data_IF_444191039867
#
_entry.id   IF_444191039867
#
_cell.length_a   1.000
_cell.length_b   1.000
_cell.length_c   1.000
_cell.angle_alpha   90.00
_cell.angle_beta   90.00
_cell.angle_gamma   90.00
#
_symmetry.space_group_name_H-M   'P 1'
#
loop_
_entity.id
_entity.type
_entity.pdbx_description
1 polymer ?
#
# COMPACT_ATOMS: atom_id res chain seq x y z
N UNK A 1 53.72 -31.61 26.53
CA UNK A 1 52.76 -31.73 25.19
C UNK A 1 52.49 -30.39 24.94
N UNK A 2 52.76 -30.08 23.17
CA UNK A 2 53.07 -28.90 22.83
C UNK A 2 51.64 -27.95 22.58
N UNK A 3 51.73 -27.26 23.29
CA UNK A 3 50.16 -26.43 23.52
C UNK A 3 49.98 -25.46 21.89
N UNK A 4 48.55 -26.14 21.35
CA UNK A 4 48.29 -25.04 19.64
C UNK A 4 48.59 -24.04 19.91
N UNK A 5 48.91 -23.46 18.82
CA UNK A 5 49.34 -21.83 18.93
C UNK A 5 48.11 -21.48 18.62
N UNK A 6 47.16 -20.43 19.20
CA UNK A 6 45.78 -19.94 19.08
C UNK A 6 45.60 -19.45 17.38
N UNK A 7 46.65 -18.98 16.67
CA UNK A 7 46.50 -18.53 14.96
C UNK A 7 45.93 -19.81 14.06
N UNK A 8 46.16 -20.94 14.66
CA UNK A 8 46.14 -22.18 13.67
C UNK A 8 44.40 -22.60 14.33
N UNK A 9 44.16 -22.42 15.68
CA UNK A 9 42.20 -22.42 15.60
C UNK A 9 41.68 -21.47 15.30
N UNK A 10 42.45 -20.45 15.07
CA UNK A 10 41.33 -19.09 14.22
C UNK A 10 41.63 -19.24 12.91
N UNK A 11 42.77 -19.92 12.32
CA UNK A 11 42.41 -20.42 10.66
C UNK A 11 42.11 -21.51 10.23
N UNK A 12 42.02 -22.23 11.22
CA UNK A 12 40.95 -23.40 11.26
C UNK A 12 39.55 -23.28 11.39
N UNK A 13 39.03 -22.28 12.01
CA UNK A 13 37.65 -21.93 12.34
C UNK A 13 37.18 -21.26 11.48
N UNK A 14 37.62 -20.26 10.73
CA UNK A 14 37.87 -19.48 9.61
C UNK A 14 37.56 -19.75 8.20
N UNK A 15 38.30 -21.37 8.15
CA UNK A 15 38.35 -21.79 6.94
C UNK A 15 36.97 -23.10 6.89
N UNK A 16 36.55 -23.51 8.14
CA UNK A 16 35.77 -24.18 7.96
C UNK A 16 34.38 -23.16 8.14
N UNK A 17 34.09 -22.21 8.46
CA UNK A 17 32.98 -20.91 8.54
C UNK A 17 32.95 -20.72 7.09
N UNK A 18 34.02 -20.34 6.58
CA UNK A 18 34.00 -20.24 4.33
C UNK A 18 32.96 -21.18 3.66
N UNK A 19 33.72 -22.90 4.47
CA UNK A 19 33.84 -24.21 3.54
C UNK A 19 31.84 -24.26 3.97
N UNK A 20 31.75 -23.96 5.26
CA UNK A 20 29.97 -24.02 5.24
C UNK A 20 29.48 -23.38 4.85
N UNK A 21 29.65 -21.94 4.79
CA UNK A 21 28.98 -20.88 3.91
C UNK A 21 28.84 -21.28 2.48
N UNK A 22 30.12 -21.92 2.15
CA UNK A 22 29.75 -22.13 0.43
C UNK A 22 28.83 -23.39 0.38
N UNK A 23 29.19 -24.26 0.98
CA UNK A 23 28.26 -25.38 1.00
C UNK A 23 26.81 -24.92 1.36
N UNK A 24 26.68 -24.10 2.07
CA UNK A 24 24.97 -23.59 2.15
C UNK A 24 24.01 -22.94 1.36
N UNK A 25 25.27 -22.16 0.66
CA UNK A 25 24.90 -21.83 -0.85
C UNK A 25 24.79 -22.68 -2.04
N UNK A 26 25.88 -23.52 -2.28
CA UNK A 26 25.26 -24.43 -2.95
C UNK A 26 24.40 -25.28 -3.00
N UNK A 27 24.01 -25.66 -1.46
CA UNK A 27 22.76 -26.40 -1.47
C UNK A 27 21.54 -25.68 -1.50
N UNK A 28 21.52 -24.48 -1.22
CA UNK A 28 20.08 -23.73 -1.23
C UNK A 28 19.97 -23.24 -3.20
N UNK A 29 20.80 -23.20 -3.83
CA UNK A 29 20.97 -23.00 -4.90
C UNK A 29 20.47 -21.56 -5.06
N UNK A 30 20.94 -21.25 -6.24
CA UNK A 30 20.59 -19.41 -6.85
C UNK A 30 19.32 -18.57 -6.39
N UNK A 31 19.49 -17.50 -6.06
CA UNK A 31 17.64 -16.65 -6.04
C UNK A 31 17.33 -16.25 -7.23
N UNK A 32 16.01 -16.49 -7.31
CA UNK A 32 15.31 -16.13 -8.88
C UNK A 32 13.89 -15.79 -8.34
N UNK A 33 13.83 -14.50 -8.83
CA UNK A 33 12.32 -13.95 -8.46
C UNK A 33 12.05 -13.78 -7.03
N UNK A 34 12.73 -13.40 -6.05
CA UNK A 34 12.95 -13.02 -4.58
C UNK A 34 12.44 -14.28 -3.65
N UNK A 35 12.82 -15.83 -4.23
CA UNK A 35 13.32 -16.51 -2.75
C UNK A 35 14.01 -17.80 -3.65
N UNK A 36 14.35 -18.62 -2.84
CA UNK A 36 15.28 -19.66 -3.20
C UNK A 36 15.76 -20.63 -3.69
N UNK A 37 15.81 -21.14 -4.88
CA UNK A 37 15.04 -22.72 -5.56
C UNK A 37 14.90 -23.65 -5.06
N UNK A 38 15.52 -23.85 -3.75
CA UNK A 38 15.50 -25.08 -2.58
C UNK A 38 14.26 -24.70 -1.66
N UNK A 39 13.89 -23.66 -1.83
CA UNK A 39 12.38 -22.86 -0.69
C UNK A 39 10.60 -23.76 -1.87
N UNK A 40 10.99 -23.48 -3.10
CA UNK A 40 10.14 -23.24 -4.19
C UNK A 40 9.71 -24.70 -4.38
N UNK A 41 10.81 -25.52 -4.18
CA UNK A 41 11.03 -27.19 -4.54
C UNK A 41 10.03 -27.89 -3.29
N UNK A 42 10.77 -27.82 -2.04
CA UNK A 42 9.88 -27.74 -1.23
C UNK A 42 8.42 -26.98 -1.29
N UNK A 43 7.84 -26.29 -1.24
CA UNK A 43 6.43 -25.62 -1.53
C UNK A 43 5.65 -26.13 -2.68
N UNK A 44 6.78 -27.50 -3.53
CA UNK A 44 5.82 -28.16 -4.67
C UNK A 44 5.74 -29.27 -4.23
N UNK A 45 6.83 -29.34 -3.04
CA UNK A 45 6.46 -31.03 -2.74
C UNK A 45 5.01 -31.56 -2.20
N UNK A 46 4.41 -32.75 -2.50
CA UNK A 46 2.93 -32.64 -2.19
C UNK A 46 2.98 -32.97 -0.83
N UNK A 47 2.14 -32.39 0.28
CA UNK A 47 2.37 -32.78 1.71
C UNK A 47 1.18 -34.03 1.45
N UNK A 48 1.89 -35.15 1.95
CA UNK A 48 0.95 -36.44 2.08
C UNK A 48 0.21 -36.67 3.49
N UNK A 49 -1.18 -36.15 3.41
CA UNK A 49 -1.78 -36.12 4.35
C UNK A 49 -2.85 -35.29 4.44
N UNK A 50 -4.00 -36.05 3.60
CA UNK A 50 -5.49 -35.30 3.91
C UNK A 50 -6.25 -36.40 3.06
N UNK A 51 -7.55 -36.91 3.47
CA UNK A 51 -8.28 -37.77 3.15
C UNK A 51 -8.18 -38.42 1.81
N UNK A 52 -9.25 -39.69 2.20
CA UNK A 52 -9.78 -40.69 1.19
C UNK A 52 -10.71 -40.45 0.41
N UNK A 53 -11.41 -39.38 -0.44
CA UNK A 53 -12.76 -39.78 -1.10
C UNK A 53 -12.93 -40.40 -2.22
N UNK A 54 -13.78 -41.42 -2.49
CA UNK A 54 -14.04 -42.65 -3.24
C UNK A 54 -14.00 -42.17 -4.92
N UNK A 55 -13.56 -43.12 -5.41
CA UNK A 55 -13.26 -42.39 -7.19
C UNK A 55 -14.90 -42.67 -7.65
N UNK A 56 -14.72 -41.63 -8.66
CA UNK A 56 -15.41 -42.11 -10.03
C UNK A 56 -14.84 -42.31 -11.67
N UNK A 57 -15.10 -42.95 -11.94
CA UNK A 57 -14.83 -43.79 -13.40
C UNK A 57 -13.35 -43.28 -14.54
N UNK A 58 -12.92 -44.09 -14.91
CA UNK A 58 -11.70 -43.23 -15.65
C UNK A 58 -11.86 -42.94 -16.46
N UNK A 59 -10.99 -41.25 -16.80
CA UNK A 59 -10.73 -40.74 -17.72
C UNK A 59 -9.53 -41.03 -18.19
N UNK A 60 -9.23 -40.61 -19.69
CA UNK A 60 -7.89 -41.67 -20.17
C UNK A 60 -7.03 -40.07 -19.90
N UNK A 61 -5.67 -40.44 -19.52
CA UNK A 61 -4.49 -39.80 -18.67
C UNK A 61 -3.80 -39.21 -19.88
N UNK A 62 -4.34 -38.00 -19.99
CA UNK A 62 -4.09 -36.88 -20.10
C UNK A 62 -2.61 -36.01 -19.88
N UNK A 63 -1.88 -36.02 -20.61
CA UNK A 63 -0.04 -35.41 -19.77
C UNK A 63 -0.60 -34.26 -19.07
N UNK A 64 -0.27 -34.38 -17.76
CA UNK A 64 0.35 -32.73 -17.29
C UNK A 64 1.00 -31.74 -17.79
N UNK A 65 0.49 -31.04 -18.50
CA UNK A 65 1.27 -30.06 -19.07
C UNK A 65 2.61 -29.77 -18.62
N UNK A 66 3.74 -30.03 -19.00
CA UNK A 66 4.93 -29.27 -18.12
C UNK A 66 5.15 -27.98 -18.73
N UNK A 67 5.49 -27.82 -17.05
CA UNK A 67 5.88 -26.07 -17.23
C UNK A 67 6.56 -25.71 -18.30
N UNK A 68 5.76 -24.66 -19.00
CA UNK A 68 6.52 -23.87 -20.08
C UNK A 68 7.94 -23.34 -19.96
N UNK A 69 8.50 -23.62 -20.22
CA UNK A 69 10.34 -23.02 -20.57
C UNK A 69 10.37 -21.63 -20.13
N UNK A 70 11.08 -20.91 -19.05
CA UNK A 70 11.10 -19.46 -18.51
C UNK A 70 11.29 -18.72 -19.90
N UNK A 71 10.59 -18.06 -20.29
CA UNK A 71 10.30 -17.06 -21.98
C UNK A 71 12.06 -16.53 -21.36
N UNK A 72 13.03 -16.37 -22.55
CA UNK A 72 14.52 -15.73 -22.50
C UNK A 72 14.40 -14.54 -21.80
N UNK A 73 15.12 -13.83 -21.10
CA UNK A 73 14.89 -12.57 -20.87
C UNK A 73 15.07 -11.19 -21.48
N UNK A 74 13.70 -10.96 -22.41
CA UNK A 74 13.79 -10.15 -23.28
C UNK A 74 14.52 -8.95 -23.31
N UNK A 75 15.17 -8.59 -21.94
CA UNK A 75 15.87 -7.56 -21.46
C UNK A 75 17.29 -7.93 -21.18
N UNK A 76 18.06 -7.99 -21.70
CA UNK A 76 19.49 -7.79 -20.68
C UNK A 76 19.22 -6.65 -19.55
N UNK A 77 19.66 -7.20 -18.66
CA UNK A 77 20.09 -6.64 -17.12
C UNK A 77 20.72 -5.47 -18.00
N UNK A 78 20.16 -3.83 -17.16
CA UNK A 78 20.49 -2.75 -17.53
C UNK A 78 21.85 -2.58 -16.39
N UNK A 79 23.21 -2.92 -16.77
CA UNK A 79 24.43 -3.04 -16.28
C UNK A 79 24.36 -1.04 -16.16
N UNK A 80 24.49 -0.74 -14.81
CA UNK A 80 24.85 0.76 -14.21
C UNK A 80 25.06 1.87 -15.26
N UNK A 81 24.53 2.81 -15.14
CA UNK A 81 24.95 4.35 -15.53
C UNK A 81 25.61 4.22 -16.99
N UNK A 82 24.95 4.14 -17.91
CA UNK A 82 24.29 5.37 -19.21
C UNK A 82 22.97 6.41 -18.59
N UNK A 83 23.31 7.54 -17.96
CA UNK A 83 22.46 8.70 -18.02
C UNK A 83 21.83 8.15 -19.33
N UNK A 84 20.45 7.87 -19.40
CA UNK A 84 20.04 8.07 -20.00
C UNK A 84 19.19 9.44 -20.66
N UNK A 85 19.58 9.95 -21.94
CA UNK A 85 19.04 11.27 -22.43
C UNK A 85 19.69 12.59 -21.45
N UNK A 86 19.91 13.91 -22.68
CA UNK A 86 19.51 15.17 -21.76
C UNK A 86 18.16 15.66 -21.70
N UNK A 87 18.41 16.12 -20.06
CA UNK A 87 17.16 16.52 -19.54
C UNK A 87 16.67 17.43 -21.32
N UNK A 88 15.28 17.22 -21.05
CA UNK A 88 14.85 18.52 -22.29
C UNK A 88 15.06 19.71 -22.28
N UNK A 89 15.81 20.25 -23.13
CA UNK A 89 16.23 21.49 -23.24
C UNK A 89 14.98 22.79 -22.44
N UNK A 90 15.34 23.78 -21.78
CA UNK A 90 14.37 24.81 -21.39
C UNK A 90 12.66 24.38 -21.47
N UNK A 91 12.95 23.47 -20.45
CA UNK A 91 11.48 22.93 -19.91
C UNK A 91 10.94 24.21 -19.25
N UNK A 92 11.18 25.73 -19.08
CA UNK A 92 10.78 26.53 -18.97
C UNK A 92 9.72 27.75 -19.97
N UNK A 93 10.41 27.02 -20.93
CA UNK A 93 9.33 27.55 -22.02
C UNK A 93 8.40 27.21 -22.89
N UNK A 94 8.58 25.26 -22.60
CA UNK A 94 7.62 24.71 -22.45
C UNK A 94 6.53 24.53 -21.69
N UNK A 95 6.71 24.96 -20.47
CA UNK A 95 5.73 24.62 -19.21
C UNK A 95 4.74 26.13 -19.33
N UNK A 96 5.42 27.02 -18.82
CA UNK A 96 5.63 27.75 -18.52
C UNK A 96 3.44 28.52 -19.22
N UNK A 97 3.58 28.25 -20.92
CA UNK A 97 2.16 28.56 -21.04
C UNK A 97 1.65 27.53 -20.90
N UNK A 98 1.49 26.37 -20.62
CA UNK A 98 0.29 25.34 -20.28
C UNK A 98 -0.25 25.13 -18.86
N UNK A 99 0.80 26.28 -17.70
CA UNK A 99 1.00 26.42 -16.25
C UNK A 99 -0.37 27.01 -16.60
N UNK A 100 -0.45 28.41 -17.30
CA UNK A 100 -0.97 29.52 -17.47
C UNK A 100 -2.48 29.11 -18.41
N UNK A 101 -2.70 28.10 -18.71
CA UNK A 101 -4.21 27.37 -18.69
C UNK A 101 -5.36 28.14 -18.08
N UNK A 102 -6.68 28.49 -18.41
CA UNK A 102 -7.12 29.14 -17.12
C UNK A 102 -8.04 28.00 -16.46
N UNK A 103 -8.13 26.92 -17.14
CA UNK A 103 -8.91 25.44 -16.67
C UNK A 103 -8.11 24.76 -15.26
N UNK A 104 -6.43 25.79 -14.66
CA UNK A 104 -5.62 25.68 -14.01
C UNK A 104 -6.13 26.25 -12.42
N UNK A 105 -6.97 27.44 -13.44
CA UNK A 105 -7.00 28.55 -12.03
C UNK A 105 -6.03 29.32 -11.86
N UNK A 106 -6.19 30.10 -10.75
CA UNK A 106 -5.15 31.07 -10.37
C UNK A 106 -3.80 30.57 -9.72
N UNK A 107 -4.52 29.53 -8.89
CA UNK A 107 -3.50 29.41 -7.93
C UNK A 107 -3.10 27.87 -8.39
N UNK A 108 -1.58 28.22 -8.69
CA UNK A 108 -0.48 26.74 -9.56
C UNK A 108 0.78 26.57 -9.09
N UNK A 109 1.51 25.57 -8.77
CA UNK A 109 2.76 24.97 -8.40
C UNK A 109 3.06 23.63 -9.42
N UNK A 110 4.20 23.81 -9.48
CA UNK A 110 5.20 22.95 -10.24
C UNK A 110 6.23 22.86 -10.07
N UNK A 111 6.64 21.44 -9.67
CA UNK A 111 7.87 20.58 -9.60
C UNK A 111 8.30 19.39 -10.36
N UNK A 112 9.09 19.65 -11.41
CA UNK A 112 9.84 18.97 -12.25
C UNK A 112 11.20 18.56 -11.78
N UNK A 113 11.77 17.31 -11.43
CA UNK A 113 12.83 16.61 -10.97
C UNK A 113 13.12 15.34 -11.61
N UNK A 114 14.77 15.44 -11.83
CA UNK A 114 15.56 13.96 -12.68
C UNK A 114 15.93 13.08 -11.29
N UNK A 115 14.67 11.76 -11.41
CA UNK A 115 15.53 11.03 -10.62
C UNK A 115 16.87 10.61 -10.39
N UNK A 116 17.55 10.68 -11.64
CA UNK A 116 18.52 9.81 -11.75
C UNK A 116 19.61 10.67 -10.86
N UNK A 117 19.41 12.02 -10.95
CA UNK A 117 20.54 13.10 -10.38
C UNK A 117 19.62 14.04 -8.96
N UNK A 118 18.62 13.79 -9.13
CA UNK A 118 17.94 14.37 -7.62
C UNK A 118 17.82 16.29 -8.27
N UNK A 119 18.07 16.35 -9.39
CA UNK A 119 18.21 17.91 -9.88
C UNK A 119 17.21 18.31 -10.10
N UNK A 120 16.40 19.35 -9.72
CA UNK A 120 15.23 20.42 -10.26
C UNK A 120 15.39 20.75 -11.39
N UNK A 121 14.79 20.40 -12.32
CA UNK A 121 15.11 20.62 -13.76
C UNK A 121 13.72 22.22 -14.26
N UNK A 122 13.02 21.69 -12.97
CA UNK A 122 11.80 23.35 -13.66
C UNK A 122 10.89 22.65 -12.28
N UNK A 123 10.61 24.39 -11.47
CA UNK A 123 10.06 24.92 -10.74
C UNK A 123 8.92 26.03 -10.53
N UNK A 124 8.19 26.12 -10.55
CA UNK A 124 7.20 27.33 -10.14
C UNK A 124 6.44 27.29 -8.80
N UNK A 125 6.85 27.98 -7.67
CA UNK A 125 6.06 28.02 -6.29
C UNK A 125 6.36 26.54 -5.91
N UNK A 126 7.43 25.83 -6.46
CA UNK A 126 8.13 24.30 -5.88
C UNK A 126 7.61 24.24 -4.78
N UNK A 127 8.31 25.07 -3.49
CA UNK A 127 7.99 24.71 -2.21
C UNK A 127 6.83 25.57 -1.44
N UNK A 128 6.12 26.35 -1.87
CA UNK A 128 4.44 26.61 -1.57
C UNK A 128 3.43 25.18 -0.96
N UNK A 129 3.02 25.33 -0.44
CA UNK A 129 2.19 24.44 0.63
C UNK A 129 0.72 24.77 0.03
N UNK A 130 0.28 23.69 -0.83
CA UNK A 130 -1.09 23.98 -1.29
C UNK A 130 -2.06 22.67 -0.67
N UNK A 131 -3.30 22.75 -0.94
CA UNK A 131 -4.24 21.40 -1.20
C UNK A 131 -3.83 20.36 -1.76
N UNK A 132 -3.68 19.32 -1.50
CA UNK A 132 -3.13 18.33 -2.29
C UNK A 132 -4.56 17.58 -3.47
N UNK A 133 -4.80 17.04 -2.63
CA UNK A 133 -6.22 16.14 -2.68
C UNK A 133 -5.56 15.09 -2.44
N UNK A 134 -6.22 14.05 -2.99
CA UNK A 134 -5.53 12.26 -2.88
C UNK A 134 -3.96 12.38 -3.39
N UNK A 135 -3.45 13.36 -4.01
CA UNK A 135 -1.94 13.17 -3.77
C UNK A 135 -1.36 13.55 -2.63
N UNK A 136 -1.95 13.62 -2.19
CA UNK A 136 -1.23 13.52 -0.24
C UNK A 136 -1.09 11.99 0.13
N UNK A 137 -1.69 11.05 -0.66
CA UNK A 137 -1.64 9.51 -0.16
C UNK A 137 -0.47 8.71 -0.55
N UNK A 138 0.70 9.90 -1.76
CA UNK A 138 1.97 9.39 -2.01
C UNK A 138 2.66 9.71 -0.63
N UNK A 139 2.53 10.75 0.02
CA UNK A 139 3.38 11.07 1.32
C UNK A 139 2.45 10.27 2.38
N UNK A 140 1.39 9.60 2.60
CA UNK A 140 0.95 8.66 3.33
C UNK A 140 1.41 7.11 3.39
N UNK A 141 1.29 6.88 2.09
CA UNK A 141 2.36 5.44 1.92
C UNK A 141 3.64 5.10 1.95
N UNK A 142 4.03 6.25 1.56
CA UNK A 142 5.38 6.47 1.93
C UNK A 142 6.29 6.25 3.32
N UNK A 143 5.03 6.69 3.97
CA UNK A 143 5.29 7.28 5.56
C UNK A 143 5.34 5.73 6.17
N UNK A 144 4.08 5.01 5.50
CA UNK A 144 3.42 3.89 5.86
C UNK A 144 4.97 2.55 5.57
N UNK A 145 5.12 3.00 3.97
CA UNK A 145 6.94 1.62 3.79
C UNK A 145 7.47 1.71 4.58
N UNK A 146 8.16 3.48 4.71
CA UNK A 146 9.20 3.62 5.84
C UNK A 146 9.29 3.12 7.07
N UNK A 147 8.13 3.03 7.73
CA UNK A 147 8.18 2.80 8.71
C UNK A 147 7.77 1.11 9.62
N UNK A 148 7.12 0.17 8.47
CA UNK A 148 6.84 -0.67 8.88
C UNK A 148 7.34 -2.11 7.61
N UNK A 149 8.07 -1.21 6.60
CA UNK A 149 8.39 -2.41 5.21
C UNK A 149 7.03 -3.06 4.75
N UNK A 150 7.58 -2.83 3.37
CA UNK A 150 6.48 -3.66 2.06
C UNK A 150 5.87 -5.09 2.49
N UNK A 151 6.93 -6.32 3.41
CA UNK A 151 6.19 -7.36 3.62
C UNK A 151 4.89 -7.19 4.84
N UNK A 152 4.82 -5.99 5.51
CA UNK A 152 4.01 -6.02 6.89
C UNK A 152 2.78 -6.23 6.25
N UNK A 153 1.79 -6.93 7.50
CA UNK A 153 0.87 -7.61 7.30
C UNK A 153 -0.09 -7.03 8.73
N UNK A 154 -1.34 -6.37 8.60
CA UNK A 154 -2.26 -6.06 9.11
C UNK A 154 -3.01 -6.97 9.89
N UNK A 155 -2.76 -7.48 11.33
CA UNK A 155 -3.74 -8.99 11.50
C UNK A 155 -5.04 -8.83 11.99
N UNK A 156 -5.94 -9.55 11.92
CA UNK A 156 -7.17 -8.98 12.55
C UNK A 156 -7.00 -10.68 13.38
N UNK A 157 -7.20 -10.57 14.78
CA UNK A 157 -7.35 -11.78 16.10
C UNK A 157 -8.25 -12.00 16.31
N UNK A 158 -8.85 -13.17 17.32
CA UNK A 158 -9.61 -13.83 18.30
C UNK A 158 -8.84 -14.32 19.25
N UNK A 159 -9.20 -13.74 20.26
CA UNK A 159 -8.62 -14.23 21.48
C UNK A 159 -9.73 -14.67 22.91
N UNK A 160 -8.96 -15.75 23.52
CA UNK A 160 -10.97 -16.20 24.21
C UNK A 160 -10.43 -15.46 25.68
N UNK A 161 -11.12 -15.20 26.36
CA UNK A 161 -11.09 -14.62 27.83
C UNK A 161 -10.58 -16.13 28.77
N UNK A 162 -9.99 -15.75 29.82
CA UNK A 162 -9.23 -16.78 30.75
C UNK A 162 -10.35 -17.55 31.17
N UNK A 163 -11.88 -17.36 31.29
CA UNK A 163 -12.61 -18.30 31.75
C UNK A 163 -13.23 -19.42 30.18
N UNK A 164 -12.79 -19.06 29.24
CA UNK A 164 -12.63 -19.64 28.06
C UNK A 164 -14.43 -19.35 27.68
N UNK A 165 -15.03 -18.32 28.29
CA UNK A 165 -16.70 -18.11 27.84
C UNK A 165 -16.79 -17.06 26.99
N UNK A 166 -16.31 -16.55 26.73
CA UNK A 166 -16.33 -15.47 25.78
C UNK A 166 -15.02 -15.03 24.99
N UNK A 167 -14.76 -14.61 23.89
CA UNK A 167 -14.10 -14.54 22.70
C UNK A 167 -13.81 -12.98 22.05
N UNK A 168 -12.85 -12.35 22.06
CA UNK A 168 -12.89 -10.77 21.25
C UNK A 168 -12.53 -10.98 19.83
N UNK A 169 -13.19 -10.41 18.69
CA UNK A 169 -12.51 -10.50 17.90
C UNK A 169 -12.11 -8.95 18.16
N UNK A 170 -10.66 -8.78 17.42
CA UNK A 170 -9.60 -7.33 17.22
C UNK A 170 -9.54 -7.10 15.99
N UNK A 171 -9.61 -6.18 15.64
CA UNK A 171 -9.42 -5.10 14.58
C UNK A 171 -8.08 -4.62 14.74
N UNK A 172 -7.50 -5.44 13.45
CA UNK A 172 -5.76 -4.64 13.62
C UNK A 172 -5.66 -3.25 12.48
N UNK A 173 -6.90 -3.15 11.84
CA UNK A 173 -6.81 -1.70 10.83
C UNK A 173 -7.05 -2.18 9.78
N UNK A 174 -7.21 -3.25 9.18
CA UNK A 174 -7.16 -3.62 7.63
C UNK A 174 -8.99 -3.34 7.43
N UNK A 175 -8.86 -2.37 6.54
CA UNK A 175 -10.26 -1.54 5.79
C UNK A 175 -10.42 -3.57 4.73
N UNK A 176 -9.08 -4.25 4.96
CA UNK A 176 -10.22 -4.76 3.21
C UNK A 176 -10.34 -6.31 3.29
N UNK A 177 -10.44 -6.36 4.75
CA UNK A 177 -10.68 -7.99 5.29
C UNK A 177 -12.29 -8.48 4.23
N UNK A 178 -12.05 -9.46 3.88
CA UNK A 178 -13.63 -9.56 2.91
C UNK A 178 -13.84 -10.63 3.68
N UNK A 179 -14.96 -11.28 3.18
CA UNK A 179 -16.33 -12.48 3.64
C UNK A 179 -15.51 -13.53 3.66
N UNK A 180 -14.79 -14.19 2.89
CA UNK A 180 -14.29 -15.44 2.91
C UNK A 180 -12.93 -15.45 3.90
N UNK A 181 -12.31 -14.48 3.82
CA UNK A 181 -11.29 -13.84 5.53
C UNK A 181 -11.65 -14.04 6.49
N UNK A 182 -13.10 -13.81 6.40
CA UNK A 182 -13.58 -13.05 7.80
C UNK A 182 -14.15 -14.74 7.99
N UNK A 183 -15.08 -15.40 7.08
CA UNK A 183 -15.44 -16.68 7.56
C UNK A 183 -14.65 -18.08 7.83
N UNK A 184 -13.38 -18.07 7.36
CA UNK A 184 -12.24 -19.15 7.37
C UNK A 184 -11.58 -18.53 8.73
N UNK A 185 -11.24 -17.32 9.22
CA UNK A 185 -11.04 -16.98 10.62
C UNK A 185 -11.80 -17.11 11.51
N UNK A 186 -13.49 -17.60 11.57
CA UNK A 186 -14.63 -18.11 12.23
C UNK A 186 -14.45 -19.54 12.34
N UNK A 187 -13.97 -19.92 11.32
CA UNK A 187 -14.12 -21.54 10.59
C UNK A 187 -12.50 -22.09 11.87
N UNK A 188 -11.80 -21.00 11.54
CA UNK A 188 -10.40 -21.06 12.73
C UNK A 188 -10.51 -21.27 14.06
N UNK A 189 -10.95 -20.18 14.40
CA UNK A 189 -11.80 -19.86 15.81
C UNK A 189 -12.50 -20.90 16.61
N UNK A 190 -13.41 -21.67 16.01
CA UNK A 190 -14.69 -22.75 16.04
C UNK A 190 -13.84 -23.83 16.55
N UNK A 191 -12.67 -24.68 15.42
CA UNK A 191 -11.87 -25.43 15.80
C UNK A 191 -10.93 -25.23 16.90
N UNK A 192 -10.46 -23.88 17.31
CA UNK A 192 -10.26 -24.15 18.62
C UNK A 192 -10.88 -24.16 19.65
N UNK A 193 -12.02 -23.13 20.14
CA UNK A 193 -12.91 -23.48 20.61
C UNK A 193 -13.17 -25.06 21.26
N UNK A 194 -13.78 -25.66 20.08
CA UNK A 194 -14.16 -26.99 20.18
C UNK A 194 -13.27 -28.08 20.34
N UNK A 195 -11.46 -27.52 20.58
CA UNK A 195 -10.27 -28.90 20.96
C UNK A 195 -10.58 -28.32 22.63
N UNK A 196 -11.24 -27.02 23.06
CA UNK A 196 -11.60 -26.71 24.27
C UNK A 196 -12.61 -26.68 25.13
N UNK A 197 -13.32 -28.54 24.45
CA UNK A 197 -14.80 -28.95 24.80
C UNK A 197 -15.88 -27.05 24.71
N UNK A 198 -15.74 -26.07 23.84
CA UNK A 198 -16.27 -24.91 24.07
C UNK A 198 -17.25 -24.94 23.20
N UNK A 199 -18.64 -25.27 22.70
CA UNK A 199 -19.62 -25.11 21.89
C UNK A 199 -20.05 -23.77 22.04
N UNK A 200 -20.18 -23.05 22.98
CA UNK A 200 -21.18 -21.56 22.94
C UNK A 200 -20.29 -20.44 23.74
N UNK A 201 -20.05 -19.33 23.13
CA UNK A 201 -18.83 -18.65 23.20
C UNK A 201 -19.89 -16.76 23.75
N UNK A 202 -19.59 -16.33 24.48
CA UNK A 202 -20.10 -14.58 24.02
C UNK A 202 -19.02 -14.25 23.14
N UNK A 203 -19.39 -13.12 22.22
CA UNK A 203 -18.36 -12.33 21.15
C UNK A 203 -18.29 -10.59 21.57
N UNK A 204 -17.12 -10.56 22.00
CA UNK A 204 -16.74 -9.03 21.97
C UNK A 204 -16.36 -8.70 20.85
N UNK A 205 -16.24 -7.22 20.41
CA UNK A 205 -15.25 -6.62 19.34
C UNK A 205 -14.23 -5.62 20.30
N UNK A 206 -13.19 -5.52 19.61
CA UNK A 206 -12.26 -4.36 19.85
C UNK A 206 -12.16 -3.61 18.63
N UNK A 207 -11.97 -2.40 19.43
CA UNK A 207 -11.83 -1.28 17.90
C UNK A 207 -10.47 -0.09 18.39
N UNK A 208 -10.57 -0.56 19.53
CA UNK A 208 -10.01 0.17 20.50
C UNK A 208 -8.13 0.55 19.81
N UNK A 209 -7.60 -0.34 19.62
CA UNK A 209 -6.38 0.27 18.24
C UNK A 209 -6.22 1.15 17.62
N UNK A 210 -7.46 1.69 17.05
CA UNK A 210 -7.44 3.22 16.77
C UNK A 210 -8.25 4.06 18.10
N UNK A 211 -7.49 5.47 18.02
CA UNK A 211 -8.13 6.40 19.04
C UNK A 211 -8.85 7.84 18.73
N UNK A 212 -9.26 8.03 19.09
CA UNK A 212 -10.48 9.37 18.42
C UNK A 212 -12.20 9.18 17.97
N UNK A 213 -12.15 10.34 17.21
CA UNK A 213 -13.24 9.91 16.49
C UNK A 213 -13.03 8.98 15.66
N UNK A 214 -14.11 8.33 15.19
CA UNK A 214 -14.43 7.06 13.87
C UNK A 214 -14.81 7.90 12.60
N UNK A 215 -15.76 8.80 13.29
CA UNK A 215 -16.25 9.80 12.08
C UNK A 215 -15.20 10.41 11.11
N UNK A 216 -14.84 10.96 9.84
CA UNK A 216 -13.79 11.48 9.30
C UNK A 216 -14.15 13.20 9.52
N UNK A 217 -13.26 14.34 10.15
CA UNK A 217 -13.35 15.72 9.98
C UNK A 217 -14.06 16.45 8.69
N UNK A 218 -14.64 15.25 7.92
CA UNK A 218 -15.36 16.27 6.38
C UNK A 218 -16.85 15.56 7.02
N UNK A 219 -17.41 14.90 7.88
CA UNK A 219 -18.66 14.08 8.00
C UNK A 219 -19.05 13.16 7.49
N UNK A 220 -19.65 12.65 7.50
CA UNK A 220 -20.35 11.32 6.38
C UNK A 220 -20.18 11.72 4.79
N UNK A 221 -19.56 10.58 4.27
CA UNK A 221 -19.32 10.52 2.85
C UNK A 221 -19.14 9.25 2.62
N UNK A 222 -19.90 9.27 0.82
CA UNK A 222 -19.89 7.91 0.43
C UNK A 222 -18.46 7.67 0.10
N UNK A 223 -17.35 7.88 0.15
CA UNK A 223 -16.01 7.91 -0.23
C UNK A 223 -15.51 7.25 0.80
N UNK A 224 -15.82 7.05 2.14
CA UNK A 224 -15.08 7.24 3.44
C UNK A 224 -16.03 6.47 4.40
N UNK A 225 -15.74 4.89 4.91
CA UNK A 225 -16.31 4.63 6.14
C UNK A 225 -15.98 5.29 7.65
N UNK A 226 -16.57 5.04 8.47
CA UNK A 226 -16.17 5.36 9.78
C UNK A 226 -14.73 4.46 9.93
N UNK A 227 -13.16 5.66 10.31
CA UNK A 227 -12.29 5.02 10.54
C UNK A 227 -12.01 3.86 12.12
N UNK A 228 -12.28 2.69 11.52
CA UNK A 228 -12.16 2.19 12.81
C UNK A 228 -11.38 0.71 12.63
N UNK A 229 -10.95 0.11 13.64
CA UNK A 229 -9.58 -0.59 13.19
C UNK A 229 -10.52 -1.94 12.87
N UNK A 230 -11.56 -2.08 12.89
CA UNK A 230 -12.25 -3.38 12.70
C UNK A 230 -13.55 -2.98 11.53
N UNK A 231 -13.40 -3.31 10.27
CA UNK A 231 -14.45 -3.21 9.53
C UNK A 231 -14.36 -4.54 8.81
N UNK A 232 -15.38 -4.76 7.57
CA UNK A 232 -14.95 -5.93 6.17
C UNK A 232 -15.57 -5.09 5.14
N UNK A 233 -14.39 -5.18 4.08
CA UNK A 233 -14.85 -4.64 2.94
C UNK A 233 -15.12 -2.93 2.97
N UNK A 234 -14.52 -2.25 3.72
CA UNK A 234 -14.25 -0.65 4.30
C UNK A 234 -15.73 -0.55 4.00
N UNK A 235 -16.23 -1.33 5.18
CA UNK A 235 -17.83 -1.05 5.22
C UNK A 235 -18.74 -0.62 4.31
N UNK A 236 -18.44 -1.25 3.34
CA UNK A 236 -19.60 -1.10 1.65
C UNK A 236 -20.73 -1.86 2.28
N UNK A 237 -21.55 -1.07 1.57
CA UNK A 237 -23.11 -1.86 1.77
C UNK A 237 -23.11 -1.97 0.12
N UNK A 238 -22.48 -2.08 -0.92
CA UNK A 238 -22.90 -3.15 -2.46
C UNK A 238 -21.62 -3.55 -2.52
N UNK A 239 -21.50 -4.27 -3.71
CA UNK A 239 -20.75 -5.11 -5.09
C UNK A 239 -19.42 -4.40 -4.87
N UNK A 240 -19.74 -3.16 -5.12
CA UNK A 240 -18.31 -2.46 -5.62
C UNK A 240 -16.83 -2.61 -4.83
N UNK A 241 -16.32 -2.84 -6.20
CA UNK A 241 -14.56 -2.58 -5.49
C UNK A 241 -14.01 -1.30 -5.24
N UNK A 242 -14.29 -0.48 -5.44
CA UNK A 242 -13.62 1.13 -5.43
C UNK A 242 -14.74 2.00 -5.54
N UNK A 243 -14.69 3.60 -5.08
CA UNK A 243 -15.16 3.88 -5.28
C UNK A 243 -16.15 4.94 -4.40
N UNK A 244 -16.73 5.48 -4.44
CA UNK A 244 -17.66 5.93 -4.14
C UNK A 244 -18.87 4.90 -3.66
N UNK A 245 -19.58 4.66 -2.24
CA UNK A 245 -20.25 3.61 -2.13
C UNK A 245 -21.69 4.09 -1.15
N UNK A 246 -22.83 3.97 -0.99
CA UNK A 246 -23.58 3.53 0.62
C UNK A 246 -22.40 2.90 1.67
N UNK A 247 -22.41 3.62 2.36
CA UNK A 247 -21.24 3.24 3.59
C UNK A 247 -22.16 2.87 4.83
N UNK A 248 -21.48 1.83 5.70
CA UNK A 248 -22.26 1.35 6.81
C UNK A 248 -21.79 2.76 8.01
N UNK A 249 -22.41 3.18 8.95
CA UNK A 249 -22.76 3.72 10.28
C UNK A 249 -21.89 3.15 11.31
N UNK A 250 -21.86 1.49 11.52
CA UNK A 250 -21.50 1.13 12.15
C UNK A 250 -20.42 -0.27 11.49
N UNK A 251 -19.45 -0.23 10.56
CA UNK A 251 -19.15 -1.08 10.33
C UNK A 251 -18.00 -2.14 10.82
N UNK A 252 -17.60 -1.89 12.34
CA UNK A 252 -17.25 -2.94 13.44
C UNK A 252 -18.19 -3.86 13.92
N UNK A 253 -19.56 -3.14 14.45
CA UNK A 253 -20.52 -3.99 14.45
C UNK A 253 -21.05 -4.97 13.59
N UNK A 254 -21.23 -4.63 12.26
CA UNK A 254 -21.18 -5.53 10.78
C UNK A 254 -20.24 -6.56 10.89
N UNK A 255 -19.18 -6.38 11.15
CA UNK A 255 -18.39 -7.42 10.75
C UNK A 255 -18.37 -8.41 12.38
N UNK A 256 -18.21 -7.69 13.23
CA UNK A 256 -18.54 -8.40 14.74
C UNK A 256 -19.73 -9.13 14.34
N UNK A 257 -21.36 -8.76 13.71
CA UNK A 257 -22.20 -9.90 13.65
C UNK A 257 -22.34 -10.90 12.40
N UNK A 258 -21.53 -9.86 11.00
CA UNK A 258 -20.54 -11.75 10.23
C UNK A 258 -19.88 -12.23 10.89
N UNK A 259 -19.39 -12.33 11.53
CA UNK A 259 -18.22 -13.28 12.51
C UNK A 259 -19.31 -14.18 13.03
N UNK A 260 -20.36 -13.35 14.21
CA UNK A 260 -20.95 -14.15 14.77
C UNK A 260 -21.59 -15.36 14.02
N UNK A 261 -22.61 -14.88 12.34
CA UNK A 261 -23.09 -15.57 11.86
C UNK A 261 -22.29 -17.08 11.62
N UNK A 262 -20.51 -16.65 10.69
CA UNK A 262 -20.14 -17.42 10.53
C UNK A 262 -19.70 -18.40 11.77
N UNK A 263 -19.46 -17.95 12.77
CA UNK A 263 -18.72 -18.88 13.88
C UNK A 263 -20.20 -19.95 14.03
N UNK A 264 -20.99 -19.60 13.92
CA UNK A 264 -22.42 -19.95 14.14
C UNK A 264 -22.25 -21.48 13.15
N UNK A 265 -22.51 -20.96 11.99
CA UNK A 265 -22.33 -22.05 10.71
C UNK A 265 -21.68 -23.14 10.68
N UNK A 266 -20.23 -22.49 11.84
CA UNK A 266 -18.72 -23.46 11.94
C UNK A 266 -19.11 -23.88 12.95
N UNK A 267 -20.54 -24.01 14.26
CA UNK A 267 -21.10 -24.97 14.79
C UNK A 267 -20.72 -24.73 16.52
N UNK A 268 -20.46 -23.57 17.13
CA UNK A 268 -20.35 -22.81 17.98
C UNK A 268 -20.83 -21.50 17.89
N UNK A 269 -22.50 -21.94 19.09
CA UNK A 269 -22.89 -20.69 19.79
C UNK A 269 -22.31 -19.57 19.98
N UNK A 270 -22.91 -18.80 19.25
CA UNK A 270 -22.91 -16.96 19.76
C UNK A 270 -24.04 -16.43 20.92
N UNK A 271 -23.52 -16.70 22.30
CA UNK A 271 -24.78 -16.30 22.95
C UNK A 271 -24.99 -14.69 23.17
N UNK A 272 -25.94 -14.13 23.16
CA UNK A 272 -26.50 -12.64 22.61
C UNK A 272 -25.68 -11.91 21.20
N UNK A 273 -26.28 -10.68 21.57
CA UNK A 273 -25.86 -9.90 20.26
C UNK A 273 -23.90 -9.74 20.62
N UNK A 274 -23.28 -9.56 19.33
CA UNK A 274 -21.87 -8.65 19.54
C UNK A 274 -21.27 -7.60 20.23
N UNK A 275 -21.02 -7.20 21.20
CA UNK A 275 -20.77 -5.99 21.99
C UNK A 275 -19.42 -5.67 21.96
N UNK A 276 -19.14 -4.42 22.17
CA UNK A 276 -17.87 -3.49 22.42
C UNK A 276 -17.06 -4.45 23.57
N UNK A 277 -16.18 -4.58 23.23
CA UNK A 277 -14.90 -5.07 24.86
C UNK A 277 -13.74 -5.21 24.13
N UNK A 278 -12.74 -4.99 25.57
CA UNK A 278 -11.64 -5.19 25.19
C UNK A 278 -11.08 -6.95 25.25
N UNK A 279 -9.93 -6.54 24.43
CA UNK A 279 -8.88 -7.76 24.05
C UNK A 279 -8.37 -8.29 25.35
N UNK A 280 -8.46 -9.50 25.45
CA UNK A 280 -7.84 -10.01 26.82
C UNK A 280 -6.90 -10.36 26.55
N UNK A 281 -5.87 -10.53 27.66
CA UNK A 281 -4.75 -10.68 27.70
C UNK A 281 -4.60 -12.27 27.44
N UNK A 282 -3.52 -12.66 26.32
CA UNK A 282 -3.31 -13.87 25.83
C UNK A 282 -2.99 -13.64 24.61
N UNK A 283 -2.69 -15.70 23.64
CA UNK A 283 -2.18 -15.35 22.86
C UNK A 283 -3.83 -15.69 22.27
N UNK A 284 -3.98 -15.27 20.82
CA UNK A 284 -4.87 -14.89 19.95
C UNK A 284 -5.35 -17.25 19.51
N UNK A 285 -7.12 -17.12 19.62
CA UNK A 285 -6.88 -18.35 19.22
C UNK A 285 -6.98 -18.46 17.63
N UNK A 286 -7.13 -17.72 17.14
CA UNK A 286 -6.88 -17.75 15.32
C UNK A 286 -6.75 -16.05 15.15
N UNK A 287 -6.46 -16.24 13.86
CA UNK A 287 -5.83 -15.19 13.17
C UNK A 287 -5.62 -15.00 11.54
N UNK A 288 -5.84 -13.81 10.73
CA UNK A 288 -6.12 -13.71 9.85
C UNK A 288 -5.13 -12.26 9.47
N UNK A 289 -4.35 -12.56 8.52
CA UNK A 289 -3.50 -11.14 7.49
C UNK A 289 -4.29 -10.58 6.57
N UNK A 290 -3.50 -9.28 6.60
CA UNK A 290 -4.31 -8.21 5.12
C UNK A 290 -2.93 -9.01 4.22
N UNK A 291 -3.68 -8.56 2.92
CA UNK A 291 -2.49 -8.51 2.04
C UNK A 291 -0.90 -7.89 2.35
N UNK A 292 0.24 -8.10 1.58
CA UNK A 292 1.09 -7.37 1.74
C UNK A 292 1.31 -5.74 1.74
N UNK A 293 1.74 -5.10 2.46
CA UNK A 293 1.32 -3.69 2.62
C UNK A 293 2.23 -3.11 1.23
N UNK A 294 3.38 -3.42 0.79
CA UNK A 294 3.08 -3.50 -0.67
C UNK A 294 2.03 -3.17 -1.72
N UNK A 295 1.77 -4.43 -1.52
CA UNK A 295 -0.43 -4.71 -2.13
C UNK A 295 -1.21 -3.88 -1.71
N UNK A 296 -1.54 -3.37 -0.56
CA UNK A 296 -2.17 -2.14 -0.02
C UNK A 296 -2.08 -1.24 -0.26
N UNK A 297 -0.69 -0.66 -0.78
CA UNK A 297 0.07 1.00 -1.44
C UNK A 297 -0.31 0.91 -2.74
N UNK A 298 0.10 0.17 -3.17
CA UNK A 298 -0.27 -0.16 -4.76
C UNK A 298 -1.96 0.38 -5.29
N UNK A 299 -2.71 -0.62 -4.61
CA UNK A 299 -4.09 -1.00 -4.05
C UNK A 299 -4.56 1.26 -4.53
N UNK A 300 -3.71 1.39 -2.89
CA UNK A 300 -4.21 2.59 -2.11
C UNK A 300 -4.01 3.66 -3.57
N UNK A 301 -2.76 3.80 -4.34
CA UNK A 301 -2.52 4.47 -5.18
C UNK A 301 -3.32 4.50 -6.57
N UNK A 302 -3.66 3.02 -6.53
CA UNK A 302 -3.90 3.00 -8.27
C UNK A 302 -5.63 3.16 -7.97
N UNK A 303 -6.14 2.81 -7.32
CA UNK A 303 -7.61 2.84 -6.74
C UNK A 303 -7.90 4.88 -6.55
N UNK A 304 -7.18 5.39 -5.80
CA UNK A 304 -7.62 6.22 -5.14
C UNK A 304 -8.22 6.27 -3.46
N UNK A 305 -7.86 4.92 -2.91
CA UNK A 305 -8.60 4.67 -1.63
C UNK A 305 -8.08 5.18 -0.70
N UNK A 306 -9.67 5.62 -0.04
CA UNK A 306 -9.53 6.16 1.18
C UNK A 306 -9.40 5.93 2.15
N UNK A 307 -10.23 4.69 2.53
CA UNK A 307 -9.96 3.94 3.59
C UNK A 307 -8.65 3.22 3.95
N UNK A 308 -8.30 2.61 3.20
CA UNK A 308 -6.88 2.26 2.89
C UNK A 308 -5.84 3.45 3.10
N UNK A 309 -6.01 4.62 2.63
CA UNK A 309 -4.86 5.78 3.31
C UNK A 309 -5.13 6.03 4.36
N UNK A 310 -6.59 6.22 5.15
CA UNK A 310 -6.89 6.13 6.61
C UNK A 310 -5.83 5.01 7.32
N UNK A 311 -6.15 3.88 7.30
CA UNK A 311 -5.54 2.83 7.91
C UNK A 311 -4.21 2.81 7.57
N UNK A 312 -3.23 3.24 6.47
CA UNK A 312 -1.58 3.07 6.75
C UNK A 312 -1.65 4.70 7.20
N UNK A 313 -1.97 5.63 7.37
CA UNK A 313 -1.63 6.72 8.32
C UNK A 313 -1.71 6.34 9.54
N UNK A 314 -2.73 5.67 10.41
CA UNK A 314 -2.40 5.04 11.53
C UNK A 314 -1.75 3.83 11.51
N UNK A 315 -1.49 2.88 10.74
CA UNK A 315 -0.39 2.09 10.87
C UNK A 315 0.92 2.45 10.94
N UNK A 316 1.54 3.67 10.31
CA UNK A 316 2.48 4.51 10.67
C UNK A 316 2.78 5.39 12.13
N UNK A 317 1.36 5.18 12.63
CA UNK A 317 1.10 6.25 13.82
C UNK A 317 1.52 5.26 14.93
N UNK A 318 0.88 3.80 14.91
CA UNK A 318 1.50 2.84 15.55
C UNK A 318 2.35 2.37 15.42
N UNK A 319 3.15 1.79 14.40
CA UNK A 319 4.78 1.57 14.49
C UNK A 319 5.41 2.72 14.94
N UNK A 320 5.07 4.43 14.69
CA UNK A 320 5.86 5.12 15.92
C UNK A 320 5.31 5.23 16.98
N UNK A 321 4.68 4.55 17.96
CA UNK A 321 4.07 4.15 19.03
C UNK A 321 3.44 5.53 19.71
N UNK A 322 2.40 6.23 18.74
CA UNK A 322 1.69 7.14 18.40
C UNK A 322 0.47 6.82 18.72
N UNK A 323 -0.61 7.36 19.32
CA UNK A 323 -2.07 7.56 19.37
C UNK A 323 -2.31 6.88 17.86
N UNK A 324 -2.97 6.01 17.45
CA UNK A 324 -3.56 6.16 15.64
C UNK A 324 -5.11 6.53 15.95
N UNK A 325 -4.75 8.25 15.85
CA UNK A 325 -5.85 9.21 15.67
C UNK A 325 -5.27 10.00 14.55
N UNK A 326 -6.03 10.63 13.84
CA UNK A 326 -6.16 11.87 13.33
C UNK A 326 -4.81 12.93 13.37
N UNK A 327 -4.61 13.52 14.47
CA UNK A 327 -3.50 14.40 14.98
C UNK A 327 -2.27 13.03 15.03
N UNK A 328 -2.46 12.25 15.46
CA UNK A 328 -1.13 10.82 15.43
C UNK A 328 -0.83 10.52 14.30
N UNK A 329 -1.78 10.14 13.70
CA UNK A 329 -1.33 10.02 12.46
C UNK A 329 -0.59 10.86 11.24
N UNK A 330 -1.24 11.99 11.78
CA UNK A 330 -0.54 13.75 11.29
C UNK A 330 0.59 13.65 11.44
N UNK A 331 1.41 13.52 12.62
CA UNK A 331 2.53 13.79 13.20
C UNK A 331 3.00 12.59 12.77
N UNK A 332 3.22 11.43 12.85
CA UNK A 332 3.44 10.12 12.71
C UNK A 332 4.20 10.25 11.09
N UNK A 333 3.16 10.49 10.52
CA UNK A 333 3.70 10.35 8.90
C UNK A 333 4.85 11.60 8.53
N UNK A 334 4.57 12.60 9.25
CA UNK A 334 5.32 13.79 9.39
C UNK A 334 6.78 13.77 9.44
N UNK A 335 7.12 13.10 10.43
CA UNK A 335 8.25 12.57 11.42
C UNK A 335 9.14 11.67 10.66
N UNK A 336 8.17 10.73 10.06
CA UNK A 336 8.87 9.62 9.08
C UNK A 336 9.44 9.62 8.24
N UNK A 337 8.68 10.89 7.16
CA UNK A 337 9.05 11.73 6.21
C UNK A 337 10.00 12.84 6.48
N UNK A 338 10.27 13.62 7.98
CA UNK A 338 11.32 14.02 8.15
C UNK A 338 12.62 13.26 8.61
N UNK A 339 12.48 11.64 9.10
CA UNK A 339 13.52 10.85 9.35
C UNK A 339 14.25 10.64 7.88
N UNK A 340 13.32 10.62 6.76
CA UNK A 340 13.52 9.98 5.53
C UNK A 340 14.64 11.37 4.55
N UNK A 341 14.61 12.27 5.03
CA UNK A 341 15.41 13.40 4.78
C UNK A 341 14.34 14.77 4.14
N UNK A 342 13.31 14.25 3.95
CA UNK A 342 12.31 14.98 3.02
C UNK A 342 11.84 16.56 3.00
N UNK A 343 11.56 17.50 2.47
CA UNK A 343 11.59 18.99 2.92
C UNK A 343 9.96 19.03 3.11
N UNK A 344 9.76 18.37 4.47
CA UNK A 344 8.32 18.51 5.51
C UNK A 344 8.21 20.05 5.71
N UNK A 345 8.70 21.20 5.41
CA UNK A 345 8.59 22.54 5.72
C UNK A 345 6.91 22.89 5.63
N UNK A 346 6.34 23.23 6.04
CA UNK A 346 4.89 23.47 5.83
C UNK A 346 3.94 22.68 5.73
N UNK A 347 4.33 21.50 5.76
CA UNK A 347 3.46 19.89 5.32
C UNK A 347 2.36 20.04 6.79
N UNK A 348 1.57 20.02 5.92
CA UNK A 348 0.26 19.78 7.00
C UNK A 348 -0.67 17.93 6.65
N UNK A 349 -0.66 17.05 6.99
CA UNK A 349 -1.42 15.98 7.16
C UNK A 349 -2.88 15.81 7.77
N UNK A 350 -3.52 16.58 7.65
CA UNK A 350 -4.67 16.65 8.62
C UNK A 350 -5.85 14.77 8.31
N UNK A 351 -5.33 14.61 7.52
CA UNK A 351 -5.64 12.96 7.40
C UNK A 351 -4.89 12.51 6.25
N UNK A 352 -5.04 10.78 6.22
CA UNK A 352 -3.91 10.54 5.47
C UNK A 352 -4.61 10.41 3.99
N UNK A 353 -5.94 10.49 3.35
CA UNK A 353 -6.54 10.42 2.41
C UNK A 353 -6.65 11.49 1.65
N UNK A 354 -6.78 12.90 1.84
CA UNK A 354 -6.56 13.71 0.73
C UNK A 354 -7.87 14.45 1.10
N UNK A 355 -9.15 14.12 1.71
CA UNK A 355 -10.44 14.66 1.73
C UNK A 355 -10.54 15.91 2.47
N UNK A 356 -9.60 16.21 3.60
CA UNK A 356 -9.47 16.95 4.46
C UNK A 356 -9.00 18.33 3.41
N UNK A 357 -9.25 19.67 3.53
CA UNK A 357 -9.11 20.58 2.46
C UNK A 357 -8.19 21.53 3.32
N UNK A 358 -7.69 21.17 5.11
CA UNK A 358 -6.66 21.22 6.07
C UNK A 358 -5.35 21.13 4.99
N UNK A 359 -5.39 19.88 4.91
CA UNK A 359 -3.83 19.11 3.74
C UNK A 359 -3.46 20.22 3.32
N UNK A 360 -1.84 20.37 3.24
CA UNK A 360 -0.77 21.25 2.53
C UNK A 360 0.22 20.39 2.78
N UNK A 361 0.40 20.19 1.75
CA UNK A 361 1.69 19.34 0.65
C UNK A 361 2.69 20.71 -0.71
N UNK A 362 3.55 20.45 -0.43
CA UNK A 362 4.36 21.39 -1.69
C UNK A 362 4.76 20.51 -3.00
N UNK A 363 4.72 21.25 -4.33
CA UNK A 363 4.93 19.89 -5.06
C UNK A 363 6.57 19.33 -5.32
N UNK A 364 7.55 20.36 -4.06
CA UNK A 364 8.51 20.27 -4.18
C UNK A 364 8.87 18.62 -2.97
N UNK A 365 8.18 18.46 -1.95
CA UNK A 365 8.20 17.26 -1.62
C UNK A 365 7.47 16.25 -2.27
N UNK A 366 6.54 16.50 -3.24
CA UNK A 366 5.68 15.27 -3.65
C UNK A 366 6.91 14.70 -4.61
N UNK A 367 7.84 15.60 -5.75
CA UNK A 367 8.70 15.17 -6.12
C UNK A 367 9.81 14.60 -5.82
N UNK A 368 10.66 15.10 -4.43
CA UNK A 368 11.08 14.36 -3.56
C UNK A 368 11.01 13.18 -3.33
N UNK A 369 9.39 12.60 -2.53
CA UNK A 369 9.16 11.30 -2.60
C UNK A 369 9.39 10.46 -3.58
N UNK A 370 8.91 10.87 -4.71
CA UNK A 370 8.99 10.34 -6.29
C UNK A 370 10.25 9.70 -6.58
N UNK A 371 11.42 11.16 -6.37
CA UNK A 371 12.50 10.46 -6.39
C UNK A 371 13.21 9.81 -5.31
N UNK A 372 12.94 9.83 -4.35
CA UNK A 372 13.49 9.02 -3.59
C UNK A 372 12.81 7.12 -3.05
N UNK A 373 12.00 7.30 -3.79
CA UNK A 373 11.11 5.81 -4.54
C UNK A 373 11.76 5.07 -5.65
N UNK A 374 12.26 6.46 -6.78
CA UNK A 374 13.24 5.84 -7.69
C UNK A 374 14.65 5.72 -7.28
N UNK A 375 14.95 5.72 -6.54
CA UNK A 375 16.46 5.71 -5.64
C UNK A 375 16.87 3.65 -5.45
N UNK A 376 17.64 3.63 -6.75
CA UNK A 376 17.96 1.94 -5.59
C UNK A 376 18.55 1.59 -4.07
N UNK A 377 18.64 2.78 -3.61
CA UNK A 377 18.99 2.65 -1.99
C UNK A 377 18.14 2.27 -1.07
N UNK A 378 16.85 2.69 -2.07
CA UNK A 378 15.45 2.67 -0.97
C UNK A 378 14.35 1.79 -1.58
N UNK A 379 14.66 0.17 -1.72
CA UNK A 379 13.98 -0.30 -2.83
C UNK A 379 12.30 -0.50 -2.00
N UNK A 380 12.64 -0.39 -0.67
CA UNK A 380 11.32 -0.58 0.09
C UNK A 380 9.80 0.33 0.01
N UNK A 381 10.56 1.62 -1.33
CA UNK A 381 9.98 2.88 -1.45
C UNK A 381 9.23 2.38 -2.89
N UNK A 382 9.97 1.47 -3.39
CA UNK A 382 9.54 1.13 -4.95
C UNK A 382 8.02 0.52 -4.98
N UNK A 383 6.70 0.50 -4.22
CA UNK A 383 5.30 0.30 -4.44
C UNK A 383 5.17 1.56 -4.63
N UNK A 384 5.18 2.84 -4.40
CA UNK A 384 5.02 4.05 -4.86
C UNK A 384 4.85 4.11 -5.99
N UNK A 385 5.87 4.11 -6.81
CA UNK A 385 5.90 3.96 -8.66
C UNK A 385 5.09 2.74 -9.08
N UNK A 386 5.34 1.66 -8.62
CA UNK A 386 4.44 0.74 -9.17
C UNK A 386 2.73 0.63 -8.83
N UNK A 387 2.60 1.19 -7.87
CA UNK A 387 0.72 1.31 -7.18
C UNK A 387 0.50 2.76 -8.30
N UNK A 388 1.09 3.68 -9.06
CA UNK A 388 0.85 4.95 -9.98
C UNK A 388 -0.48 4.39 -11.13
N UNK A 389 -1.42 4.87 -11.04
CA UNK A 389 -2.05 4.36 -12.41
C UNK A 389 -1.19 4.89 -13.38
N UNK A 390 -1.62 3.84 -14.15
CA UNK A 390 -0.67 4.50 -15.91
C UNK A 390 -1.78 5.64 -16.56
N UNK A 391 -1.37 6.55 -17.47
CA UNK A 391 -2.03 7.23 -18.45
C UNK A 391 -2.50 6.66 -19.79
N UNK A 392 -4.09 6.93 -19.23
CA UNK A 392 -4.60 5.78 -20.32
C UNK A 392 -4.97 4.32 -20.56
N UNK A 393 -4.86 3.86 -19.02
CA UNK A 393 -4.89 2.42 -18.86
C UNK A 393 -5.12 1.87 -17.94
N UNK A 394 -4.71 2.42 -16.56
CA UNK A 394 -5.21 1.84 -14.91
C UNK A 394 -5.34 2.61 -14.25
N UNK A 395 -6.05 2.42 -13.12
CA UNK A 395 -6.98 3.22 -12.16
C UNK A 395 -7.71 4.83 -12.48
N UNK A 396 -7.14 5.76 -11.90
CA UNK A 396 -7.97 6.91 -11.90
C UNK A 396 -7.05 7.65 -13.05
N UNK A 397 -6.61 7.05 -14.01
CA UNK A 397 -5.79 7.81 -15.19
C UNK A 397 -6.53 6.61 -16.52
N UNK A 398 -7.33 5.71 -16.14
CA UNK A 398 -7.71 4.51 -17.67
C UNK A 398 -8.38 5.54 -18.54
N UNK A 399 -9.40 6.43 -18.54
CA UNK A 399 -10.45 6.91 -19.34
C UNK A 399 -9.74 8.71 -19.65
N UNK A 400 -8.14 9.10 -19.45
CA UNK A 400 -7.38 10.00 -19.35
C UNK A 400 -6.85 10.17 -20.53
N UNK A 401 -6.15 11.29 -21.34
CA UNK A 401 -4.55 11.28 -22.14
C UNK A 401 -4.94 11.34 -23.41
N UNK A 402 -6.61 10.94 -23.98
CA UNK A 402 -7.52 11.06 -24.80
C UNK A 402 -6.82 12.44 -25.80
N UNK A 403 -7.24 13.75 -25.29
CA UNK A 403 -6.63 14.96 -25.51
C UNK A 403 -4.89 15.28 -25.76
N UNK A 404 -4.55 14.61 -24.99
CA UNK A 404 -2.68 14.13 -25.04
C UNK A 404 -2.09 12.61 -24.93
N UNK A 405 -2.50 12.47 -26.32
CA UNK A 405 -1.63 11.07 -26.38
C UNK A 405 -0.19 10.54 -25.97
N UNK A 406 0.65 11.91 -26.47
CA UNK A 406 1.79 11.53 -25.98
C UNK A 406 2.16 11.33 -24.54
N UNK A 407 1.12 11.40 -23.24
CA UNK A 407 1.70 11.09 -22.55
C UNK A 407 1.19 9.32 -21.51
N UNK A 408 0.51 9.06 -22.87
CA UNK A 408 -0.50 7.86 -22.38
C UNK A 408 0.67 6.11 -22.31
N UNK A 409 0.53 5.94 -21.47
CA UNK A 409 1.54 5.01 -21.09
C UNK A 409 2.89 5.03 -20.52
N UNK A 410 3.13 6.10 -20.65
CA UNK A 410 4.49 6.84 -20.09
C UNK A 410 4.58 7.49 -18.99
N UNK A 411 3.01 8.53 -18.86
CA UNK A 411 2.91 8.97 -17.77
C UNK A 411 2.31 7.80 -16.89
N UNK A 412 2.68 7.88 -15.46
CA UNK A 412 2.21 6.86 -14.80
C UNK A 412 2.28 7.90 -13.16
N UNK A 413 0.90 8.49 -12.73
CA UNK A 413 0.27 9.19 -12.10
C UNK A 413 -0.77 9.35 -10.61
N UNK A 414 -0.32 10.11 -9.27
CA UNK A 414 -1.76 10.00 -8.78
C UNK A 414 -2.28 11.09 -9.51
N UNK A 415 -3.61 11.15 -9.41
CA UNK A 415 -4.63 11.92 -9.33
C UNK A 415 -4.73 12.64 -7.45
N UNK A 416 -5.09 13.57 -7.95
CA UNK A 416 -6.27 14.43 -6.74
C UNK A 416 -7.43 15.10 -7.89
N UNK A 417 -8.95 14.83 -6.88
CA UNK A 417 -9.68 16.09 -7.19
C UNK A 417 -10.30 16.19 -5.87
N UNK A 418 -10.79 17.78 -5.65
CA UNK A 418 -12.15 18.42 -4.96
C UNK A 418 -12.46 19.46 -5.13
N UNK A 419 -13.60 19.73 -5.28
CA UNK A 419 -14.53 20.91 -5.29
C UNK A 419 -13.59 22.36 -5.52
N UNK A 420 -12.92 22.63 -6.53
CA UNK A 420 -12.23 23.42 -6.99
C UNK A 420 -10.37 23.41 -6.56
N UNK A 421 -10.21 21.79 -6.67
CA UNK A 421 -8.61 21.33 -6.71
C UNK A 421 -8.79 20.36 -7.46
N UNK A 422 -7.69 20.71 -7.99
CA UNK A 422 -7.26 19.72 -9.20
C UNK A 422 -5.75 19.31 -8.99
N UNK A 423 -4.57 17.64 -8.65
CA UNK A 423 -3.45 18.32 -9.29
C UNK A 423 -3.07 16.60 -9.45
N UNK A 424 -2.28 16.74 -10.02
CA UNK A 424 -1.52 15.55 -10.40
C UNK A 424 0.21 15.34 -10.23
N UNK A 425 0.54 13.95 -9.77
CA UNK A 425 2.03 14.03 -9.15
C UNK A 425 2.54 12.57 -9.35
N UNK A 426 3.63 12.12 -10.33
CA UNK A 426 3.94 11.10 -10.48
C UNK A 426 5.19 11.05 -11.30
N UNK A 427 5.43 10.01 -12.17
CA UNK A 427 6.80 9.83 -13.21
C UNK A 427 6.65 9.87 -14.32
N UNK A 428 7.37 10.38 -15.32
CA UNK A 428 6.88 10.15 -16.92
C UNK A 428 8.46 9.86 -17.37
N UNK A 429 8.22 8.95 -18.43
CA UNK A 429 9.50 8.51 -18.92
C UNK A 429 9.46 8.81 -20.35
N UNK A 430 10.67 9.35 -20.55
CA UNK A 430 11.21 10.60 -21.67
C UNK A 430 11.54 9.74 -22.89
N UNK A 431 10.89 10.14 -24.07
CA UNK A 431 11.66 8.97 -25.63
C UNK A 431 13.11 9.15 -25.55
N UNK A 432 13.70 9.49 -24.66
CA UNK A 432 15.13 9.15 -24.72
C UNK A 432 15.53 8.10 -23.75
N UNK A 433 14.52 7.65 -22.44
CA UNK A 433 14.79 7.03 -21.75
C UNK A 433 15.11 7.18 -20.30
N UNK A 434 14.73 8.47 -20.18
CA UNK A 434 15.07 9.32 -19.19
C UNK A 434 14.09 9.24 -18.41
N UNK A 435 14.00 8.88 -16.45
CA UNK A 435 12.86 9.03 -16.23
C UNK A 435 12.65 10.46 -14.77
N UNK A 436 11.60 11.37 -15.18
CA UNK A 436 11.48 12.54 -14.08
C UNK A 436 10.20 12.06 -13.38
N UNK A 437 10.18 12.39 -12.37
CA UNK A 437 9.55 12.82 -11.37
C UNK A 437 8.65 14.06 -11.53
N UNK A 438 7.62 14.56 -11.40
CA UNK A 438 6.91 15.83 -11.40
C UNK A 438 5.78 15.78 -10.44
N UNK A 439 4.94 17.12 -10.64
CA UNK A 439 4.55 17.60 -9.52
C UNK A 439 3.29 18.64 -9.97
N UNK A 440 2.31 18.49 -10.42
CA UNK A 440 1.29 19.70 -10.35
C UNK A 440 0.36 20.12 -9.82
N UNK A 441 -0.02 20.77 -8.71
CA UNK A 441 -0.87 21.31 -8.11
C UNK A 441 -1.82 22.59 -8.61
N UNK A 442 -2.72 22.74 -8.77
CA UNK A 442 -3.91 24.02 -9.43
C UNK A 442 -4.98 23.64 -8.38
N UNK A 443 -5.01 25.24 -7.77
CA UNK A 443 -6.21 25.11 -6.77
C UNK A 443 -7.11 26.91 -7.49
N UNK A 444 -8.08 26.77 -6.78
CA UNK A 444 -9.48 27.31 -7.37
C UNK A 444 -9.35 27.03 -8.63
N UNK A 445 -9.51 25.97 -9.26
CA UNK A 445 -10.03 25.20 -10.97
C UNK A 445 -11.28 25.15 -11.04
N UNK A 446 -11.87 25.70 -11.91
CA UNK A 446 -13.41 26.04 -12.27
C UNK A 446 -13.98 24.39 -12.53
N UNK A 447 -13.38 23.24 -12.95
CA UNK A 447 -14.11 22.32 -13.13
C UNK A 447 -12.91 21.32 -13.03
N UNK A 448 -13.13 19.97 -12.91
CA UNK A 448 -12.52 18.81 -13.12
C UNK A 448 -12.37 18.59 -14.63
N UNK A 449 -13.52 19.04 -15.47
CA UNK A 449 -13.70 18.72 -16.81
C UNK A 449 -12.69 19.56 -17.68
N UNK A 450 -11.85 20.81 -17.45
CA UNK A 450 -11.42 21.69 -17.59
C UNK A 450 -9.45 21.45 -17.10
N UNK A 451 -9.75 21.31 -15.71
CA UNK A 451 -8.16 20.84 -15.02
C UNK A 451 -7.86 19.96 -15.21
N UNK A 452 -8.46 19.01 -15.90
CA UNK A 452 -7.73 17.51 -15.79
C UNK A 452 -7.14 17.29 -16.91
N UNK A 453 -7.47 17.83 -18.23
CA UNK A 453 -6.73 18.28 -19.63
C UNK A 453 -5.64 19.10 -19.73
N UNK A 454 -5.85 19.78 -18.86
CA UNK A 454 -4.67 21.15 -18.88
C UNK A 454 -3.57 20.09 -18.09
N UNK A 455 -3.95 19.30 -16.66
CA UNK A 455 -2.68 18.52 -16.14
C UNK A 455 -2.26 17.26 -16.50
N UNK A 456 -2.79 16.85 -17.99
CA UNK A 456 -2.68 15.85 -19.21
C UNK A 456 -1.94 16.07 -19.97
N UNK A 457 -1.91 17.64 -20.73
CA UNK A 457 -1.11 18.08 -21.74
C UNK A 457 0.45 18.88 -20.76
N UNK A 458 0.00 19.00 -19.39
CA UNK A 458 1.41 19.47 -18.64
C UNK A 458 2.04 18.43 -18.61
N UNK A 459 1.97 16.97 -18.04
CA UNK A 459 2.60 15.87 -18.21
C UNK A 459 3.22 15.33 -19.01
N UNK A 460 2.20 14.89 -20.21
CA UNK A 460 2.45 14.77 -21.14
C UNK A 460 3.82 15.25 -22.37
N UNK A 461 3.60 16.81 -21.92
CA UNK A 461 4.64 17.14 -22.56
C UNK A 461 6.38 17.12 -22.19
N UNK A 462 6.09 16.84 -20.60
CA UNK A 462 7.60 15.74 -20.32
C UNK A 462 8.38 14.97 -21.01
N UNK A 463 7.32 14.28 -22.28
CA UNK A 463 7.64 12.81 -22.79
C UNK A 463 9.29 13.29 -23.84
N UNK A 464 8.65 14.54 -24.02
CA UNK A 464 9.92 15.26 -24.86
C UNK A 464 9.34 14.45 -26.57
N UNK A 465 8.58 14.42 -26.57
CA UNK A 465 7.83 14.25 -28.46
C UNK A 465 7.63 15.95 -29.11
N UNK A 466 8.43 15.88 -30.24
CA UNK A 466 8.41 16.74 -30.80
C UNK A 466 7.15 17.43 -31.66
#
# INVERSE_FOLDING_TARGET
>A
MPQPRVWQLTAGSAALGLALAAAAITAAGPWDAGQRTAERARAAAPLTGGERHPAPAAAPKRPVPAPAPSAPGVLTALTARTAAGTPPADLGRLLAPLLADPGLGPSRTASVVDTATGKQLYGAGATTPMTPASTVKIATAAAALSALGPDHRIDTTVTAAPDGTAITLTGGGDPTLDPARLTALAGDTARALKARGRASVRLAYDTGRYTGPALHPIGPNENIAPVTALMTREGRLDDSASGPAPRSADPARDTAAAFARALTAAGVKVTGDPAPGRTPQGAPLARTRSAPLADLVEHTLTHSDNDLAEALARQTALARRRPASFQGAERAVRDELAGLGLPVTGARFADGSGLDRRDRVSAALLTALLTRAADPAHPELRPLLTGLPVGGFTGTLAGRYGQAPAGAGLVRAKTGTLTGVNTLAGTVATTDGRLLAFAFLAGRTPSPTEAQPALDRLSAALTGQK
#
